data_IF_619302643624
#
_entry.id   IF_619302643624
#
_cell.length_a   1.000
_cell.length_b   1.000
_cell.length_c   1.000
_cell.angle_alpha   90.00
_cell.angle_beta   90.00
_cell.angle_gamma   90.00
#
_symmetry.space_group_name_H-M   'P 1'
#
loop_
_entity.id
_entity.type
_entity.pdbx_description
1 polymer ?
#
# COMPACT_ATOMS: atom_id res chain seq x y z
N UNK A 1 8.10 -22.04 -0.33
CA UNK A 1 8.33 -21.64 -2.12
C UNK A 1 9.22 -20.83 -1.65
N UNK A 2 9.94 -21.09 -3.46
CA UNK A 2 11.11 -20.02 -3.05
C UNK A 2 10.85 -19.09 -3.29
N UNK A 3 11.80 -17.40 -3.25
CA UNK A 3 11.42 -16.40 -3.37
C UNK A 3 10.72 -16.17 -5.04
N UNK A 4 9.89 -15.78 -5.27
CA UNK A 4 9.47 -14.89 -6.58
C UNK A 4 10.49 -14.16 -6.99
N UNK A 5 11.26 -14.58 -8.42
CA UNK A 5 12.67 -13.51 -8.93
C UNK A 5 11.80 -12.00 -8.88
N UNK A 6 12.59 -11.13 -8.32
CA UNK A 6 12.18 -9.73 -8.39
C UNK A 6 12.15 -9.09 -9.19
N UNK A 7 10.64 -9.08 -9.76
CA UNK A 7 10.34 -8.13 -10.85
C UNK A 7 10.29 -6.52 -10.43
N UNK A 8 11.19 -5.70 -11.25
CA UNK A 8 11.60 -4.25 -11.29
C UNK A 8 9.86 -3.62 -11.98
N UNK A 9 9.54 -2.65 -11.12
CA UNK A 9 8.41 -2.14 -11.51
C UNK A 9 8.24 -0.73 -10.74
N UNK A 10 7.20 0.04 -11.36
CA UNK A 10 7.17 1.65 -11.13
C UNK A 10 5.59 1.57 -11.12
N UNK A 11 5.12 2.66 -10.28
CA UNK A 11 3.67 3.16 -9.89
C UNK A 11 3.83 4.41 -10.22
N UNK A 12 2.78 4.53 -11.31
CA UNK A 12 2.51 5.79 -11.67
C UNK A 12 1.25 6.46 -11.84
N UNK A 13 0.92 7.36 -11.85
CA UNK A 13 -0.36 8.66 -11.27
C UNK A 13 -0.23 9.33 -12.91
N UNK A 14 -1.47 9.16 -13.69
CA UNK A 14 -1.89 10.15 -14.48
C UNK A 14 -3.52 10.10 -15.09
N UNK A 15 -3.68 11.19 -15.24
CA UNK A 15 -5.63 11.30 -15.61
C UNK A 15 -6.30 10.87 -13.99
N UNK A 16 -5.74 11.23 -13.08
CA UNK A 16 -6.71 11.13 -11.48
C UNK A 16 -6.58 9.18 -11.38
N UNK A 17 -5.99 8.63 -12.05
CA UNK A 17 -5.63 7.28 -11.90
C UNK A 17 -4.22 6.27 -11.57
N UNK A 18 -4.12 5.29 -10.82
CA UNK A 18 -3.28 4.99 -10.37
C UNK A 18 -2.71 3.71 -11.27
N UNK A 19 -1.41 3.36 -11.76
CA UNK A 19 -1.00 2.27 -12.81
C UNK A 19 0.33 1.69 -11.94
N UNK A 20 0.54 0.11 -12.75
CA UNK A 20 1.64 -0.46 -12.38
C UNK A 20 2.01 -0.87 -13.82
N UNK A 21 3.77 -0.09 -14.09
CA UNK A 21 4.58 -0.62 -15.17
C UNK A 21 5.36 -1.37 -14.68
N UNK A 22 5.37 -2.98 -14.92
CA UNK A 22 6.13 -3.98 -15.20
C UNK A 22 7.11 -3.88 -16.37
N UNK A 23 8.76 -4.03 -15.24
CA UNK A 23 9.91 -3.99 -15.90
C UNK A 23 10.38 -2.53 -16.29
N UNK A 24 9.89 -1.58 -15.15
CA UNK A 24 10.31 -0.43 -15.58
C UNK A 24 11.53 0.24 -16.42
N UNK A 25 12.22 -0.34 -15.75
CA UNK A 25 13.92 -0.44 -15.70
C UNK A 25 14.13 -0.54 -17.43
N UNK A 26 13.73 -1.70 -17.76
CA UNK A 26 13.50 -2.34 -19.32
C UNK A 26 12.87 -1.26 -20.42
N UNK A 27 12.04 -0.40 -19.89
CA UNK A 27 10.56 -0.10 -20.93
C UNK A 27 11.17 1.87 -21.33
N UNK A 28 11.31 2.05 -22.51
CA UNK A 28 11.33 3.22 -22.85
C UNK A 28 9.85 3.59 -23.11
N UNK A 29 9.90 5.01 -22.55
CA UNK A 29 8.25 5.79 -22.71
C UNK A 29 8.82 6.80 -23.13
N UNK A 30 8.04 7.42 -24.11
CA UNK A 30 8.33 8.62 -24.78
C UNK A 30 7.08 9.65 -24.17
N UNK A 31 5.93 9.17 -23.83
CA UNK A 31 4.74 9.95 -23.09
C UNK A 31 3.80 9.80 -22.35
N UNK A 32 2.91 10.24 -21.86
CA UNK A 32 1.80 9.63 -21.24
C UNK A 32 0.85 9.09 -21.78
N UNK A 33 0.36 8.61 -23.23
CA UNK A 33 -0.69 7.80 -23.19
C UNK A 33 0.45 6.55 -23.73
N UNK A 34 1.46 6.45 -23.77
CA UNK A 34 2.62 5.48 -24.12
C UNK A 34 2.56 4.17 -22.66
N UNK A 35 2.55 5.29 -22.09
CA UNK A 35 2.62 4.94 -20.54
C UNK A 35 2.14 4.34 -20.12
N UNK A 36 0.49 4.84 -20.53
CA UNK A 36 -0.65 3.93 -19.71
C UNK A 36 -0.72 3.12 -20.54
N UNK A 37 -0.71 3.09 -21.57
CA UNK A 37 -0.78 1.47 -22.79
C UNK A 37 0.12 0.65 -22.35
N UNK A 38 1.03 0.78 -21.84
CA UNK A 38 1.85 -0.27 -21.27
C UNK A 38 2.06 -0.73 -19.81
N UNK A 39 1.05 -0.04 -19.01
CA UNK A 39 0.92 -0.34 -17.57
C UNK A 39 -0.61 -0.96 -17.27
N UNK A 40 -0.57 -1.59 -16.56
CA UNK A 40 -2.01 -2.11 -15.53
C UNK A 40 -3.00 -1.00 -15.01
N UNK A 41 -3.98 -0.55 -15.09
CA UNK A 41 -4.62 -0.04 -14.20
C UNK A 41 -4.75 -0.57 -12.84
N UNK A 42 -4.33 0.25 -11.44
CA UNK A 42 -4.76 -0.37 -10.60
C UNK A 42 -6.28 0.37 -9.58
N UNK A 43 -7.08 -0.48 -8.63
CA UNK A 43 -6.57 -1.89 -8.52
C UNK A 43 -6.50 -3.09 -9.20
N UNK A 44 -5.89 -4.17 -9.01
CA UNK A 44 -5.90 -5.15 -10.25
C UNK A 44 -6.91 -5.96 -9.58
N UNK A 45 -8.31 -5.74 -10.14
CA UNK A 45 -9.66 -6.32 -9.21
C UNK A 45 -9.00 -7.79 -9.31
N UNK A 46 -9.38 -8.46 -7.67
CA UNK A 46 -9.39 -9.63 -7.36
C UNK A 46 -10.14 -9.99 -6.83
N UNK A 47 -11.36 -10.63 -6.28
CA UNK A 47 -11.83 -10.75 -5.67
C UNK A 47 -12.26 -12.17 -4.86
N UNK A 48 -11.39 -11.68 -3.76
CA UNK A 48 -10.89 -12.81 -2.57
C UNK A 48 -11.67 -13.16 -1.32
N UNK A 49 -12.17 -14.09 -1.22
CA UNK A 49 -12.90 -14.30 -0.15
C UNK A 49 -11.99 -14.13 1.39
N UNK A 50 -10.91 -14.55 1.26
CA UNK A 50 -10.17 -14.13 2.74
C UNK A 50 -9.40 -13.01 2.45
N UNK A 51 -9.55 -11.98 3.67
CA UNK A 51 -9.02 -11.19 4.29
C UNK A 51 -7.03 -11.20 4.33
N UNK A 52 -6.46 -10.41 3.36
CA UNK A 52 -5.12 -10.25 3.49
C UNK A 52 -4.52 -9.34 3.98
N UNK A 53 -3.56 -9.21 5.02
CA UNK A 53 -3.46 -7.84 5.75
C UNK A 53 -1.53 -8.42 5.74
N UNK A 54 -1.47 -7.05 5.46
CA UNK A 54 0.24 -6.70 5.07
C UNK A 54 1.26 -6.04 6.56
N UNK A 55 1.97 -6.62 7.44
CA UNK A 55 2.58 -6.33 8.19
C UNK A 55 3.82 -6.55 7.88
N UNK A 56 4.80 -6.50 9.15
CA UNK A 56 6.19 -5.90 9.37
C UNK A 56 6.25 -7.48 9.41
N UNK A 57 7.87 -7.89 8.63
CA UNK A 57 8.37 -9.37 9.01
C UNK A 57 9.11 -9.27 10.34
N UNK A 58 9.83 -8.15 10.90
CA UNK A 58 10.92 -8.32 11.62
C UNK A 58 10.31 -7.79 13.22
N UNK A 59 9.23 -6.89 13.35
CA UNK A 59 7.95 -5.99 14.45
C UNK A 59 6.71 -6.78 14.36
N UNK A 60 6.02 -7.21 15.04
CA UNK A 60 4.47 -7.50 14.79
C UNK A 60 4.42 -6.85 16.08
N UNK A 61 3.76 -5.26 16.19
CA UNK A 61 3.37 -4.94 17.78
C UNK A 61 1.73 -5.55 17.67
N UNK A 62 1.82 -5.60 19.62
CA UNK A 62 0.78 -6.39 19.97
C UNK A 62 -0.76 -6.34 19.83
N UNK A 63 -0.97 -4.41 19.23
CA UNK A 63 -1.89 -4.05 18.76
C UNK A 63 -2.03 -4.65 17.22
N UNK A 64 -1.35 -4.76 16.54
CA UNK A 64 -1.40 -5.52 15.37
C UNK A 64 -2.28 -7.08 15.30
N UNK A 65 -1.45 -7.79 16.10
CA UNK A 65 -1.92 -9.14 16.35
C UNK A 65 -3.67 -8.71 17.25
N UNK A 66 -3.64 -8.12 17.91
CA UNK A 66 -5.19 -7.98 18.39
C UNK A 66 -6.06 -7.14 17.09
N UNK A 67 -5.76 -6.58 16.17
CA UNK A 67 -6.20 -6.01 15.34
C UNK A 67 -6.54 -7.64 14.47
N UNK A 68 -5.82 -8.26 14.11
CA UNK A 68 -5.69 -9.16 13.05
C UNK A 68 -6.63 -10.15 13.92
N UNK A 69 -6.82 -10.28 15.23
CA UNK A 69 -7.65 -11.64 15.91
C UNK A 69 -9.48 -10.83 15.75
N UNK A 70 -9.21 -9.38 15.72
CA UNK A 70 -10.97 -8.96 15.56
C UNK A 70 -11.35 -8.92 13.91
N UNK A 71 -10.74 -9.82 13.31
CA UNK A 71 -11.46 -9.58 12.10
C UNK A 71 -12.36 -10.88 12.34
N UNK A 72 -13.53 -11.37 11.04
CA UNK A 72 -14.45 -12.31 11.23
C UNK A 72 -13.74 -12.80 9.83
N UNK A 73 -13.76 -14.10 10.25
CA UNK A 73 -13.40 -14.67 8.67
C UNK A 73 -11.86 -15.02 8.57
N UNK A 74 -11.80 -16.16 7.62
CA UNK A 74 -10.51 -16.49 6.81
C UNK A 74 -9.43 -14.92 6.95
N UNK A 75 -8.14 -15.23 7.51
CA UNK A 75 -7.09 -13.73 7.62
C UNK A 75 -5.75 -14.69 6.96
N UNK A 76 -5.32 -13.80 6.32
CA UNK A 76 -3.91 -14.69 5.73
C UNK A 76 -2.75 -13.16 6.10
N UNK A 77 -1.99 -13.36 6.85
CA UNK A 77 -1.12 -12.42 7.00
C UNK A 77 0.24 -12.80 6.11
N UNK A 78 0.77 -11.37 5.36
CA UNK A 78 1.91 -11.38 4.45
C UNK A 78 3.14 -10.29 5.09
N UNK A 79 4.13 -11.13 4.63
CA UNK A 79 5.19 -9.82 5.18
C UNK A 79 5.94 -9.21 4.43
N UNK A 80 5.73 -7.44 4.49
CA UNK A 80 6.85 -6.93 3.07
C UNK A 80 8.00 -5.81 3.59
N UNK A 81 8.05 -5.13 2.94
CA UNK A 81 9.43 -4.58 3.26
C UNK A 81 8.39 -3.08 3.55
N UNK A 82 9.07 -1.96 3.87
CA UNK A 82 8.36 -1.24 4.36
C UNK A 82 7.34 -0.49 3.39
N UNK A 83 7.66 0.25 2.30
CA UNK A 83 7.60 1.15 1.32
C UNK A 83 6.40 0.12 0.55
N UNK A 84 6.80 -1.49 0.05
CA UNK A 84 6.52 -1.97 -0.57
C UNK A 84 4.52 -2.12 -0.20
N UNK A 85 4.43 -2.21 1.24
CA UNK A 85 2.69 -2.41 1.76
C UNK A 85 1.96 -1.45 1.45
N UNK A 86 2.24 -0.32 1.07
CA UNK A 86 1.35 0.52 0.66
C UNK A 86 0.80 -0.13 -0.89
N UNK A 87 2.07 -0.40 -1.72
CA UNK A 87 1.90 -0.82 -3.22
C UNK A 87 1.07 -2.24 -3.09
N UNK A 88 1.30 -2.97 -1.90
CA UNK A 88 0.57 -4.28 -2.00
C UNK A 88 -1.05 -3.54 -1.86
N UNK A 89 -1.33 -2.81 -0.96
CA UNK A 89 -3.10 -1.98 -0.87
C UNK A 89 -3.19 -1.49 -1.86
N UNK A 90 -2.69 -0.58 -2.93
CA UNK A 90 -3.11 -0.23 -4.04
C UNK A 90 -3.29 -1.18 -5.16
N UNK A 91 -2.47 -1.77 -5.35
CA UNK A 91 -2.50 -2.73 -5.78
C UNK A 91 -3.89 -4.23 -5.74
N UNK A 92 -4.46 -3.86 -4.93
CA UNK A 92 -5.52 -4.86 -4.23
C UNK A 92 -4.89 -6.41 -3.55
N UNK A 93 -3.85 -6.58 -3.67
CA UNK A 93 -2.96 -7.54 -2.85
C UNK A 93 -3.01 -7.91 -1.57
N UNK A 94 -3.38 -6.60 -0.80
CA UNK A 94 -3.49 -6.34 0.51
C UNK A 94 -4.90 -6.02 0.86
N UNK A 95 -5.79 -5.95 1.39
CA UNK A 95 -7.25 -5.45 2.11
C UNK A 95 -6.46 -4.34 3.16
N UNK A 96 -5.39 -4.70 4.12
CA UNK A 96 -5.20 -4.14 5.04
C UNK A 96 -4.02 -3.74 5.38
N UNK A 97 -3.45 -2.44 5.50
CA UNK A 97 -2.10 -2.30 6.43
C UNK A 97 -2.47 -1.32 7.54
N UNK A 98 -2.25 -2.54 8.75
CA UNK A 98 -2.33 -1.40 9.70
C UNK A 98 -0.72 -1.06 10.43
N UNK A 99 -1.00 -0.07 10.79
CA UNK A 99 1.52 0.44 11.11
C UNK A 99 0.45 1.23 12.65
N UNK A 100 0.61 0.30 13.63
CA UNK A 100 0.49 0.87 15.36
C UNK A 100 1.68 1.09 16.22
N UNK A 101 3.03 2.29 15.02
CA UNK A 101 4.05 1.88 15.39
C UNK A 101 4.50 3.36 14.97
N UNK A 102 5.42 4.76 15.52
CA UNK A 102 5.56 5.68 15.45
C UNK A 102 6.20 4.94 13.88
N UNK A 103 6.18 6.48 13.04
CA UNK A 103 6.19 6.93 11.66
C UNK A 103 6.55 8.04 11.76
N UNK A 104 7.29 8.80 10.18
CA UNK A 104 7.77 9.70 9.68
C UNK A 104 6.76 10.58 8.57
N UNK A 105 6.54 11.42 8.17
CA UNK A 105 6.10 12.09 7.09
C UNK A 105 6.45 11.31 5.60
N UNK A 106 7.42 11.64 5.68
CA UNK A 106 8.22 10.72 4.91
C UNK A 106 8.17 9.46 4.58
N UNK A 107 7.67 8.29 5.25
CA UNK A 107 7.54 7.32 5.54
C UNK A 107 6.04 6.64 4.58
N UNK A 108 5.44 7.88 4.79
CA UNK A 108 3.60 7.55 4.73
C UNK A 108 3.38 8.25 3.49
N UNK A 109 4.18 9.50 2.93
CA UNK A 109 3.35 10.94 2.11
C UNK A 109 3.28 10.10 0.56
N UNK A 110 4.24 9.40 0.04
CA UNK A 110 4.44 9.13 -1.31
C UNK A 110 3.33 7.72 -1.70
N UNK A 111 3.36 6.65 0.14
CA UNK A 111 2.54 5.51 0.15
C UNK A 111 0.79 6.19 0.03
N UNK A 112 0.50 7.04 0.23
CA UNK A 112 -1.00 7.13 0.93
C UNK A 112 -0.88 8.10 -0.22
N UNK A 113 -0.40 9.01 -1.08
CA UNK A 113 -0.99 9.29 -2.52
C UNK A 113 -0.93 8.50 -3.72
N UNK A 114 -0.57 7.33 -3.50
CA UNK A 114 -0.41 5.72 -4.59
C UNK A 114 -1.37 5.31 -4.15
N UNK A 115 -1.90 4.86 -2.60
CA UNK A 115 -3.03 4.00 -2.31
C UNK A 115 -4.79 4.93 -2.74
N UNK A 116 -4.18 6.29 -2.50
CA UNK A 116 -5.24 6.94 -2.68
C UNK A 116 -5.78 6.82 -4.35
N UNK A 117 -5.06 7.19 -5.03
CA UNK A 117 -5.60 7.26 -6.33
C UNK A 117 -5.68 6.09 -7.16
N UNK A 118 -5.64 4.54 -6.33
CA UNK A 118 -5.95 3.40 -6.05
C UNK A 118 -7.11 3.22 -5.94
N UNK A 119 -7.99 4.31 -5.64
CA UNK A 119 -9.37 4.08 -4.63
C UNK A 119 -9.31 3.93 -3.38
N UNK A 120 -7.94 4.00 -2.75
CA UNK A 120 -8.42 3.15 -1.42
C UNK A 120 -8.25 3.99 -0.44
N UNK A 121 -7.74 4.05 1.25
CA UNK A 121 -7.40 5.11 1.76
C UNK A 121 -6.28 4.64 3.23
N UNK A 122 -5.88 5.97 3.90
CA UNK A 122 -4.83 6.03 4.85
C UNK A 122 -5.24 6.81 5.50
N UNK A 123 -5.90 6.28 6.97
CA UNK A 123 -6.48 7.14 7.59
C UNK A 123 -5.57 6.67 8.77
N UNK A 124 -5.68 7.84 9.89
CA UNK A 124 -5.16 7.97 11.53
C UNK A 124 -6.36 6.95 12.09
N UNK A 125 -5.54 5.83 13.09
CA UNK A 125 -6.36 4.99 13.67
C UNK A 125 -7.19 5.84 14.58
N UNK A 126 -6.62 7.11 15.37
CA UNK A 126 -7.42 7.11 16.87
C UNK A 126 -8.71 7.86 16.14
N UNK A 127 -9.01 8.57 15.12
CA UNK A 127 -9.76 9.70 14.97
C UNK A 127 -10.52 9.18 13.16
N UNK A 128 -9.78 8.33 12.52
CA UNK A 128 -10.29 8.03 11.48
C UNK A 128 -9.89 9.71 10.35
N UNK A 129 -9.00 10.07 10.48
CA UNK A 129 -9.24 11.58 9.61
C UNK A 129 -8.01 10.66 9.06
N UNK A 130 -7.93 11.90 7.47
CA UNK A 130 -6.63 12.14 6.93
C UNK A 130 -5.70 12.50 7.40
N UNK A 131 -4.37 11.89 6.55
CA UNK A 131 -2.89 12.89 7.43
C UNK A 131 -2.96 13.65 6.59
N UNK A 132 -2.25 14.53 7.23
CA UNK A 132 -1.32 16.42 5.98
C UNK A 132 -0.64 16.18 6.57
N UNK A 133 0.50 16.78 5.27
CA UNK A 133 1.70 16.76 5.39
C UNK A 133 2.64 18.24 5.56
N UNK A 134 3.62 18.19 5.94
CA UNK A 134 4.29 19.51 6.26
C UNK A 134 3.90 20.23 7.27
N UNK A 135 3.63 19.68 8.33
CA UNK A 135 3.52 19.91 9.98
C UNK A 135 4.49 20.10 10.29
N UNK A 136 4.55 21.25 11.49
CA UNK A 136 5.97 21.26 12.23
C UNK A 136 6.78 19.98 13.20
N UNK A 137 5.85 18.90 13.66
CA UNK A 137 6.35 18.09 14.09
C UNK A 137 5.81 16.92 12.97
N UNK A 138 6.75 16.52 12.44
CA UNK A 138 6.78 15.38 11.54
C UNK A 138 6.54 13.90 12.08
N UNK A 139 6.36 13.46 13.36
CA UNK A 139 5.68 12.13 14.02
C UNK A 139 4.49 11.98 13.46
N UNK A 140 4.14 10.84 12.63
CA UNK A 140 2.60 9.95 12.27
C UNK A 140 2.52 9.58 13.65
N UNK A 141 1.02 9.61 14.03
CA UNK A 141 0.17 8.94 14.89
C UNK A 141 0.15 7.31 14.00
N UNK A 142 -0.32 6.31 14.74
CA UNK A 142 -0.58 5.11 14.39
C UNK A 142 -2.07 5.41 12.82
N UNK A 143 -1.81 4.59 12.15
CA UNK A 143 -2.81 4.24 10.79
C UNK A 143 -2.87 2.96 10.52
N UNK A 144 -3.95 3.25 9.32
CA UNK A 144 -4.45 1.48 8.57
C UNK A 144 -5.16 2.32 7.48
N UNK A 145 -3.99 1.41 6.69
CA UNK A 145 -3.93 1.92 5.20
C UNK A 145 -5.24 0.41 4.50
N UNK A 146 -5.88 1.01 3.69
CA UNK A 146 -7.17 -0.33 3.48
C UNK A 146 -7.15 0.13 1.64
N UNK A 147 -7.72 -0.58 1.09
CA UNK A 147 -8.02 -0.86 -0.42
C UNK A 147 -8.80 0.05 -0.64
#
# INVERSE_FOLDING_TARGET
MPPQPWIPFSLVWMGGRAYKLVNASKVNIANGDELISKSVALPEVEDHQVTTIVASRSHMAGETKEFIENINGEVKVVSSGSSLKFCLVAEGKADYYPRFAPTMEWDTGAGQAIVEAAGGSVLRYQDKQRFYYNRENLLNSWFLASK
#
